data_IF_012107139332
#
_entry.id   IF_012107139332
#
_cell.length_a   1.000
_cell.length_b   1.000
_cell.length_c   1.000
_cell.angle_alpha   90.00
_cell.angle_beta   90.00
_cell.angle_gamma   90.00
#
_symmetry.space_group_name_H-M   'P 1'
#
loop_
_entity.id
_entity.type
_entity.pdbx_description
1 polymer ?
#
# COMPACT_ATOMS: atom_id res chain seq x y z
N UNK A 1 -0.73 12.06 27.71
CA UNK A 1 -0.96 13.32 26.64
C UNK A 1 -0.67 12.62 25.16
N UNK A 2 -1.91 12.22 24.51
CA UNK A 2 -1.81 11.82 23.16
C UNK A 2 -0.49 12.94 22.40
N UNK A 3 0.25 12.43 21.81
CA UNK A 3 1.03 12.94 20.72
C UNK A 3 0.18 13.90 19.61
N UNK A 4 0.27 15.20 19.20
CA UNK A 4 -0.66 15.26 17.65
C UNK A 4 0.05 14.55 16.66
N UNK A 5 -1.14 13.49 16.06
CA UNK A 5 -0.44 12.69 15.18
C UNK A 5 -0.95 13.26 13.79
N UNK A 6 0.68 13.31 12.76
CA UNK A 6 0.59 13.32 11.74
C UNK A 6 -0.58 13.27 10.87
N UNK A 7 -0.55 14.72 9.99
CA UNK A 7 -1.99 14.04 8.97
C UNK A 7 -2.07 12.92 7.95
N UNK A 8 -0.35 13.05 7.93
CA UNK A 8 -0.36 12.15 6.53
C UNK A 8 -0.60 10.83 7.33
N UNK A 9 -0.54 10.22 8.33
CA UNK A 9 -0.90 8.83 8.81
C UNK A 9 -1.90 8.14 9.13
N UNK A 10 -3.43 9.95 8.93
CA UNK A 10 -4.57 9.13 9.33
C UNK A 10 -5.44 8.74 8.19
N UNK A 11 -6.54 8.12 8.65
CA UNK A 11 -7.17 6.98 7.01
C UNK A 11 -6.97 5.55 6.92
N UNK A 12 -5.33 5.39 7.45
CA UNK A 12 -5.34 3.93 7.89
C UNK A 12 -5.19 3.15 8.86
N UNK A 13 -5.87 2.62 9.24
CA UNK A 13 -5.93 1.74 10.73
C UNK A 13 -4.36 0.92 10.95
N UNK A 14 -3.78 0.21 10.11
CA UNK A 14 -2.21 -0.07 10.49
C UNK A 14 -1.44 1.33 11.03
N UNK A 15 -1.23 2.38 10.21
CA UNK A 15 -0.71 3.52 10.62
C UNK A 15 -1.23 3.92 11.95
N UNK A 16 -2.96 3.86 11.82
CA UNK A 16 -3.17 5.08 13.74
C UNK A 16 -2.77 4.04 14.59
N UNK A 17 -2.54 2.41 14.54
CA UNK A 17 -2.19 1.43 15.66
C UNK A 17 -0.56 2.17 16.10
N UNK A 18 -0.04 3.39 15.70
CA UNK A 18 1.43 3.17 15.81
C UNK A 18 1.28 4.27 16.94
N UNK A 19 1.88 4.46 18.07
CA UNK A 19 2.37 5.43 18.91
C UNK A 19 3.19 6.76 18.78
N UNK A 20 3.34 7.80 18.88
CA UNK A 20 3.84 8.84 18.68
C UNK A 20 4.94 9.09 17.91
N UNK A 21 5.90 8.14 19.01
CA UNK A 21 7.43 7.74 18.57
C UNK A 21 7.71 6.95 17.18
N UNK A 22 6.88 5.79 17.00
CA UNK A 22 7.01 5.29 15.92
C UNK A 22 6.44 5.86 14.78
N UNK A 23 5.66 6.87 14.93
CA UNK A 23 4.37 7.89 14.34
C UNK A 23 5.70 8.31 12.99
N UNK A 24 6.13 9.21 14.52
CA UNK A 24 7.02 10.41 14.11
C UNK A 24 8.54 10.21 13.21
N UNK A 25 8.71 8.80 13.12
CA UNK A 25 10.00 8.10 12.15
C UNK A 25 9.42 7.91 11.15
N UNK A 26 7.96 7.43 11.14
CA UNK A 26 7.41 6.19 9.73
C UNK A 26 6.64 8.05 8.59
N UNK A 27 6.23 8.89 9.82
CA UNK A 27 5.54 10.19 9.05
C UNK A 27 6.62 11.33 8.09
N UNK A 28 7.78 11.16 8.52
CA UNK A 28 8.75 11.51 7.52
C UNK A 28 8.77 10.84 6.32
N UNK A 29 8.52 9.76 5.92
CA UNK A 29 8.60 9.14 5.01
C UNK A 29 7.41 8.86 4.02
N UNK A 30 6.54 9.28 4.62
CA UNK A 30 4.86 9.25 4.14
C UNK A 30 4.32 10.45 3.35
N UNK A 31 3.96 10.30 1.98
CA UNK A 31 3.23 11.27 1.38
C UNK A 31 1.91 10.89 1.33
N UNK A 32 0.51 11.58 1.34
CA UNK A 32 -0.47 11.50 0.80
C UNK A 32 -0.53 11.95 -0.68
N UNK A 33 -1.12 10.58 -1.44
CA UNK A 33 -1.45 10.73 -2.84
C UNK A 33 -2.79 10.22 -3.27
N UNK A 34 -3.12 11.26 -4.19
CA UNK A 34 -4.61 10.88 -4.64
C UNK A 34 -4.65 10.19 -5.90
N UNK A 35 -5.03 8.84 -6.03
CA UNK A 35 -5.39 8.00 -6.77
C UNK A 35 -6.75 7.85 -7.39
N UNK A 36 -7.15 7.37 -8.79
CA UNK A 36 -8.24 7.22 -8.99
C UNK A 36 -8.86 5.47 -9.22
N UNK A 37 -10.14 4.98 -9.27
CA UNK A 37 -9.85 3.13 -9.86
C UNK A 37 -9.56 3.17 -10.83
N UNK A 38 -8.35 2.38 -11.09
CA UNK A 38 -8.02 2.15 -12.40
C UNK A 38 -6.59 2.31 -12.62
N UNK A 39 -6.33 2.62 -11.60
CA UNK A 39 -4.78 3.33 -11.10
C UNK A 39 -4.04 2.08 -11.58
N UNK A 40 -3.30 1.91 -11.66
CA UNK A 40 -2.12 0.72 -11.21
C UNK A 40 -0.59 1.29 -10.64
N UNK A 41 -1.07 0.79 -9.22
CA UNK A 41 -0.19 1.10 -8.73
C UNK A 41 1.54 0.37 -9.07
N UNK A 42 2.11 -1.04 -9.25
CA UNK A 42 2.81 -1.65 -9.93
C UNK A 42 1.89 -2.79 -10.72
N UNK A 43 3.02 -3.27 -11.97
CA UNK A 43 2.98 -4.13 -12.80
C UNK A 43 3.86 -5.16 -12.40
N UNK A 44 3.77 -6.88 -12.87
CA UNK A 44 4.47 -7.67 -12.81
C UNK A 44 5.58 -7.33 -13.09
N UNK A 45 6.58 -7.77 -12.99
CA UNK A 45 8.21 -7.24 -13.37
C UNK A 45 8.39 -5.54 -12.82
N UNK A 46 8.10 -5.26 -12.35
CA UNK A 46 8.39 -3.53 -11.54
C UNK A 46 8.85 -3.83 -10.59
N UNK A 47 9.99 -2.83 -9.81
CA UNK A 47 11.03 -2.92 -9.03
C UNK A 47 9.73 -2.36 -7.74
N UNK A 48 9.20 -2.89 -6.99
CA UNK A 48 8.37 -2.22 -6.03
C UNK A 48 9.32 -1.51 -4.95
N UNK A 49 9.58 -0.55 -5.22
CA UNK A 49 10.28 0.47 -3.88
C UNK A 49 9.44 1.03 -2.95
N UNK A 50 8.48 1.16 -3.15
CA UNK A 50 7.08 1.69 -1.64
C UNK A 50 6.49 1.23 -1.31
N UNK A 51 5.50 1.29 0.06
CA UNK A 51 4.58 0.67 0.59
C UNK A 51 3.31 1.63 0.33
N UNK A 52 2.45 1.40 -0.42
CA UNK A 52 1.17 2.23 -0.26
C UNK A 52 -0.11 1.48 0.80
N UNK A 53 -0.46 2.63 1.38
CA UNK A 53 -1.31 2.51 2.84
C UNK A 53 -2.77 2.94 1.97
N UNK A 54 -3.80 2.26 1.92
CA UNK A 54 -4.83 2.37 1.48
C UNK A 54 -5.62 3.61 2.93
N UNK A 55 -5.76 4.77 1.99
CA UNK A 55 -6.72 5.54 3.14
C UNK A 55 -8.27 5.33 3.01
N UNK A 56 -9.43 5.98 3.85
CA UNK A 56 -10.95 5.89 3.83
C UNK A 56 -11.31 6.25 2.07
N UNK A 57 -11.93 4.73 1.79
CA UNK A 57 -12.76 5.28 0.19
C UNK A 57 -11.73 4.56 -0.65
N UNK A 58 -10.66 4.35 -0.37
CA UNK A 58 -9.77 3.31 -0.97
C UNK A 58 -10.11 2.28 -0.90
N UNK A 59 -9.36 1.27 -2.34
CA UNK A 59 -9.09 -0.07 -2.20
C UNK A 59 -8.62 -0.18 -3.12
N UNK A 60 -7.15 -1.42 -2.25
CA UNK A 60 -6.18 -1.77 -3.94
C UNK A 60 -6.39 -3.66 -4.16
N UNK A 61 -6.64 -3.75 -5.19
CA UNK A 61 -6.74 -4.95 -5.50
C UNK A 61 -5.42 -5.55 -5.83
N UNK A 62 -4.65 -6.94 -5.61
CA UNK A 62 -3.60 -7.55 -6.01
C UNK A 62 -4.42 -8.58 -7.08
N UNK A 63 -3.75 -8.63 -8.45
CA UNK A 63 -4.52 -9.27 -9.33
C UNK A 63 -2.92 -9.70 -9.91
N UNK A 64 -3.51 -11.13 -10.60
CA UNK A 64 -2.18 -12.12 -10.94
C UNK A 64 -2.52 -12.51 -12.51
N UNK A 65 -1.92 -11.78 -13.69
CA UNK A 65 -1.94 -12.19 -14.63
C UNK A 65 -1.69 -13.90 -14.99
N UNK A 66 -2.22 -14.48 -15.91
CA UNK A 66 -2.30 -15.76 -16.51
C UNK A 66 -2.20 -15.67 -17.87
N UNK A 67 -1.28 -16.70 -18.26
CA UNK A 67 -0.98 -16.44 -19.59
C UNK A 67 -1.78 -16.35 -21.09
N UNK A 68 -3.18 -16.94 -20.61
CA UNK A 68 -4.70 -16.65 -21.54
C UNK A 68 -5.07 -15.46 -21.73
N UNK A 69 -4.70 -14.64 -21.17
CA UNK A 69 -5.03 -13.08 -21.18
C UNK A 69 -6.13 -12.74 -19.77
N UNK A 70 -6.23 -14.00 -19.12
CA UNK A 70 -7.48 -13.83 -18.01
C UNK A 70 -6.21 -13.38 -16.54
N UNK A 71 -6.64 -13.14 -15.51
CA UNK A 71 -6.04 -12.18 -14.02
C UNK A 71 -6.97 -13.44 -13.07
N UNK A 72 -6.51 -13.32 -12.26
CA UNK A 72 -6.84 -14.22 -10.85
C UNK A 72 -6.27 -12.77 -9.55
N UNK A 73 -7.81 -12.63 -9.03
CA UNK A 73 -7.86 -12.04 -7.89
C UNK A 73 -7.15 -12.24 -6.66
N UNK A 74 -6.15 -12.08 -5.93
CA UNK A 74 -5.49 -12.59 -5.31
C UNK A 74 -5.74 -12.15 -3.87
N UNK A 75 -5.54 -11.04 -3.73
CA UNK A 75 -5.99 -10.22 -1.66
C UNK A 75 -6.65 -8.49 -2.87
N UNK A 76 -7.18 -8.58 -1.78
CA UNK A 76 -7.89 -6.61 -1.63
C UNK A 76 -7.55 -6.41 -0.44
N UNK A 77 -7.35 -5.02 -0.04
CA UNK A 77 -6.62 -4.47 0.79
C UNK A 77 -7.34 -3.10 0.61
N UNK A 78 -8.03 -2.60 1.87
CA UNK A 78 -8.34 -1.93 2.22
C UNK A 78 -7.31 -0.66 3.21
N UNK A 79 -8.23 -0.19 4.33
CA UNK A 79 -7.75 0.82 4.90
C UNK A 79 -7.44 -0.15 6.49
N UNK A 80 -7.08 -1.36 6.56
CA UNK A 80 -6.48 -2.07 7.72
C UNK A 80 -5.32 -2.59 6.85
N UNK A 81 -5.07 -2.62 5.89
CA UNK A 81 -3.66 -3.12 5.42
C UNK A 81 -2.50 -2.17 4.57
N UNK A 82 -1.45 -3.11 4.12
CA UNK A 82 -0.71 -2.35 2.99
C UNK A 82 -0.41 -3.05 2.32
N UNK A 83 0.02 -2.39 0.83
CA UNK A 83 0.62 -3.25 -0.14
C UNK A 83 1.76 -2.52 -0.66
N UNK A 84 2.95 -3.82 -1.24
CA UNK A 84 4.18 -3.71 -1.54
C UNK A 84 4.72 -3.50 -0.40
N UNK A 85 4.03 -4.09 0.68
CA UNK A 85 5.05 -3.94 2.19
C UNK A 85 5.95 -5.38 2.67
N UNK A 86 5.77 -6.37 1.80
CA UNK A 86 6.48 -7.45 2.28
C UNK A 86 7.67 -7.62 0.58
N UNK A 87 8.90 -7.59 1.05
CA UNK A 87 9.56 -7.92 0.38
C UNK A 87 10.81 -7.92 1.09
N UNK A 88 11.10 -9.78 1.70
CA UNK A 88 12.14 -10.39 2.77
C UNK A 88 13.23 -9.36 1.86
N UNK A 89 13.59 -8.68 2.56
CA UNK A 89 15.50 -7.51 2.75
C UNK A 89 15.54 -7.88 1.03
N UNK A 90 15.03 -7.95 0.04
CA UNK A 90 15.48 -8.50 -1.22
C UNK A 90 14.63 -7.86 -2.31
N UNK A 91 15.16 -7.09 -3.48
CA UNK A 91 15.02 -6.29 -4.22
C UNK A 91 14.38 -7.88 -5.71
N UNK A 92 12.70 -8.30 -5.24
CA UNK A 92 12.42 -9.51 -5.96
C UNK A 92 11.24 -8.30 -6.95
N UNK A 93 11.39 -8.53 -8.21
CA UNK A 93 10.39 -7.58 -8.95
C UNK A 93 8.71 -8.39 -8.51
N UNK A 94 7.85 -7.54 -9.17
CA UNK A 94 6.63 -7.64 -8.62
C UNK A 94 6.22 -8.75 -9.30
N UNK A 95 5.04 -9.98 -8.60
CA UNK A 95 4.89 -10.89 -9.35
C UNK A 95 3.46 -10.75 -9.38
N UNK A 96 2.59 -9.85 -8.80
CA UNK A 96 1.27 -9.62 -9.49
C UNK A 96 1.25 -8.25 -9.76
N UNK A 97 0.06 -7.61 -10.22
CA UNK A 97 -0.08 -6.48 -10.45
C UNK A 97 -1.08 -5.49 -9.26
N UNK A 98 -1.03 -4.59 -8.85
CA UNK A 98 -1.79 -3.89 -7.60
C UNK A 98 -2.46 -2.48 -8.62
N UNK A 99 -4.02 -2.66 -8.12
CA UNK A 99 -4.93 -1.54 -8.74
C UNK A 99 -5.47 -1.21 -7.80
N UNK A 100 -5.87 0.15 -8.38
CA UNK A 100 -6.98 0.68 -7.19
C UNK A 100 -8.51 0.63 -7.84
#
# INVERSE_FOLDING_TARGET
MKAARSSSLQGNLLLETLDANDGALIARHVERREVRRGDVLFRPGDDVSHVTFSADGCVVTLVVPLQDGKSVETATVGREGAIGGVVSQGYLPAFGQAVV
#
